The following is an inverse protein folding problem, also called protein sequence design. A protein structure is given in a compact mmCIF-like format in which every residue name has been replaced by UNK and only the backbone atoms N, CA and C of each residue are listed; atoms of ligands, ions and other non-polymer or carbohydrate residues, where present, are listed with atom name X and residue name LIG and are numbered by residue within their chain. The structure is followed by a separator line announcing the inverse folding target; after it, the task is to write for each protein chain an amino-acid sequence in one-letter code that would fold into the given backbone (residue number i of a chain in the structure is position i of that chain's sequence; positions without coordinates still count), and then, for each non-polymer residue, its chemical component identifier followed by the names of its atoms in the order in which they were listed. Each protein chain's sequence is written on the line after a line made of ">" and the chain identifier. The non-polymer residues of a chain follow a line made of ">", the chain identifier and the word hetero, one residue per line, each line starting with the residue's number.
data_IF_878827813499
#
_entry.id   IF_878827813499
#
_cell.length_a   1.000
_cell.length_b   1.000
_cell.length_c   1.000
_cell.angle_alpha   90.00
_cell.angle_beta   90.00
_cell.angle_gamma   90.00
#
_symmetry.space_group_name_H-M   'P 1'
#
loop_
_entity.id
_entity.type
_entity.pdbx_description
1 polymer ?
#
# COMPACT_ATOMS: atom_id res chain seq x y z
N UNK A 1 -7.44 6.06 10.95
CA UNK A 1 -6.64 6.17 10.07
C UNK A 1 -5.11 5.19 10.62
N UNK A 2 -4.63 5.85 11.97
CA UNK A 2 -3.50 4.89 12.66
C UNK A 2 -3.62 3.36 12.68
N UNK A 3 -4.64 2.62 12.75
CA UNK A 3 -4.49 1.26 12.65
C UNK A 3 -4.61 0.62 11.33
N UNK A 4 -5.24 1.47 10.43
CA UNK A 4 -5.35 1.13 8.53
C UNK A 4 -3.33 1.36 8.68
N UNK A 5 -3.21 2.34 8.54
CA UNK A 5 -1.59 2.55 8.46
C UNK A 5 -0.32 1.42 9.15
N UNK A 6 -1.16 1.40 10.39
CA UNK A 6 0.07 -0.08 11.21
C UNK A 6 -0.12 -1.01 10.91
N UNK A 7 -1.34 -1.66 9.89
CA UNK A 7 -1.65 -2.94 9.24
C UNK A 7 -0.94 -2.84 7.65
N UNK A 8 -0.92 -1.79 6.85
CA UNK A 8 -0.33 -1.18 5.72
C UNK A 8 1.67 -1.82 6.12
N UNK A 9 1.87 -1.30 7.15
CA UNK A 9 3.42 -1.14 7.28
C UNK A 9 3.70 -2.49 7.79
N UNK A 10 3.23 -3.48 8.87
CA UNK A 10 3.40 -4.30 8.48
C UNK A 10 3.39 -5.27 7.55
N UNK A 11 2.73 -5.28 6.34
CA UNK A 11 2.50 -5.69 4.89
C UNK A 11 3.63 -5.38 4.33
N UNK A 12 3.77 -3.88 4.00
CA UNK A 12 4.97 -3.86 3.39
C UNK A 12 6.29 -4.23 3.44
N UNK A 13 6.76 -5.09 4.97
CA UNK A 13 7.64 -5.56 5.35
C UNK A 13 7.89 -7.20 4.71
N UNK A 14 7.04 -7.51 4.23
CA UNK A 14 6.24 -8.50 3.95
C UNK A 14 6.45 -9.03 2.35
N UNK A 15 5.63 -7.81 1.18
CA UNK A 15 5.49 -7.36 0.04
C UNK A 15 6.98 -7.53 -0.32
N UNK A 16 7.05 -8.75 -1.22
CA UNK A 16 8.05 -8.22 -2.39
C UNK A 16 7.88 -8.15 -3.94
N UNK A 17 6.63 -8.08 -3.74
CA UNK A 17 6.37 -8.21 -5.35
C UNK A 17 4.62 -7.58 -5.59
N UNK A 18 3.81 -6.73 -6.47
CA UNK A 18 2.74 -6.37 -6.22
C UNK A 18 1.74 -6.95 -6.02
N UNK A 19 1.09 -6.86 -5.10
CA UNK A 19 -0.29 -7.32 -4.60
C UNK A 19 -1.12 -6.36 -4.42
N UNK A 20 -2.72 -6.86 -4.39
CA UNK A 20 -3.46 -6.25 -4.43
C UNK A 20 -4.36 -5.63 -3.40
N UNK A 21 -4.60 -4.58 -3.51
CA UNK A 21 -4.96 -3.40 -2.31
C UNK A 21 -6.13 -3.96 -1.84
N UNK A 22 -6.98 -4.44 -2.54
CA UNK A 22 -8.68 -5.66 -1.82
C UNK A 22 -8.20 -6.82 -1.23
N UNK A 23 -6.86 -7.64 -1.23
CA UNK A 23 -6.74 -8.45 -0.74
C UNK A 23 -6.07 -8.45 0.53
N UNK A 24 -5.58 -6.84 0.77
CA UNK A 24 -4.89 -6.81 2.51
C UNK A 24 -6.46 -6.18 2.90
N UNK A 25 -7.45 -5.71 2.24
CA UNK A 25 -8.14 -5.06 3.25
C UNK A 25 -9.18 -6.03 3.55
N UNK A 26 -9.52 -7.44 2.77
CA UNK A 26 -10.67 -8.47 3.52
C UNK A 26 -9.70 -8.90 4.49
N UNK A 27 -8.23 -9.09 4.54
CA UNK A 27 -7.96 -9.97 5.81
C UNK A 27 -8.13 -9.08 6.95
N UNK A 28 -7.86 -7.73 6.84
CA UNK A 28 -7.94 -6.77 7.76
C UNK A 28 -9.12 -6.02 8.21
N UNK A 29 -10.11 -6.15 7.54
CA UNK A 29 -11.39 -5.53 7.93
C UNK A 29 -12.47 -6.29 7.82
N UNK A 30 -12.60 -7.37 8.79
CA UNK A 30 -13.28 -8.49 9.12
C UNK A 30 -14.70 -8.05 9.55
N UNK A 31 -15.29 -6.74 9.89
CA UNK A 31 -16.60 -6.02 9.91
C UNK A 31 -17.55 -6.13 8.60
N UNK A 32 -18.57 -6.17 7.89
CA UNK A 32 -18.56 -5.68 6.74
C UNK A 32 -19.64 -4.40 7.08
N UNK A 33 -19.86 -3.62 8.45
CA UNK A 33 -20.43 -2.70 8.27
C UNK A 33 -19.39 -1.60 8.67
N UNK A 34 -17.74 -1.24 8.54
CA UNK A 34 -17.26 -0.88 8.67
C UNK A 34 -16.06 -0.56 7.40
N UNK A 35 -16.89 -1.69 5.99
CA UNK A 35 -15.99 -1.80 5.48
C UNK A 35 -15.49 -0.33 4.47
N UNK A 36 -16.64 0.52 4.43
CA UNK A 36 -16.42 1.60 3.98
C UNK A 36 -15.82 3.00 4.45
N UNK A 37 -15.93 3.05 5.21
CA UNK A 37 -14.58 3.90 5.56
C UNK A 37 -13.25 3.40 5.92
N UNK A 38 -13.38 2.07 6.07
CA UNK A 38 -11.88 1.51 5.90
C UNK A 38 -11.32 1.39 4.92
N UNK A 39 -12.01 1.02 3.94
CA UNK A 39 -11.42 1.02 2.47
C UNK A 39 -10.88 2.90 2.34
N UNK A 40 -11.62 3.80 2.30
CA UNK A 40 -11.32 5.22 2.18
C UNK A 40 -10.37 5.49 3.03
N UNK A 41 -10.20 5.16 4.20
CA UNK A 41 -8.90 5.54 5.34
C UNK A 41 -7.39 4.45 4.83
N UNK A 42 -8.11 3.38 4.18
CA UNK A 42 -6.44 2.71 4.32
C UNK A 42 -5.81 3.19 2.73
N UNK A 43 -6.90 3.41 1.57
CA UNK A 43 -6.25 4.19 0.41
C UNK A 43 -6.10 5.60 0.79
N UNK A 44 -5.95 6.12 1.82
CA UNK A 44 -5.35 7.67 2.42
C UNK A 44 -4.19 7.43 3.04
N UNK A 45 -4.20 6.66 4.02
CA UNK A 45 -2.96 5.70 4.38
C UNK A 45 -1.98 5.74 2.81
N UNK A 46 -2.05 4.12 2.08
CA UNK A 46 -1.89 3.98 1.43
C UNK A 46 -1.22 5.08 0.37
N UNK A 47 -1.43 6.26 0.03
CA UNK A 47 -1.30 7.76 -0.50
C UNK A 47 0.18 8.04 0.12
N UNK A 48 -0.36 8.07 1.55
CA UNK A 48 0.93 8.83 2.48
C UNK A 48 2.13 7.99 2.82
N UNK A 49 2.07 6.58 2.29
CA UNK A 49 3.08 5.97 2.59
C UNK A 49 3.80 5.81 0.84
N UNK A 50 3.28 5.84 -0.20
CA UNK A 50 4.04 6.48 -1.76
C UNK A 50 4.42 7.71 -1.61
N UNK A 51 3.63 8.50 -1.23
CA UNK A 51 4.51 9.77 -0.68
C UNK A 51 6.00 9.84 -0.11
N UNK A 52 5.80 9.47 1.05
CA UNK A 52 7.10 9.05 1.88
C UNK A 52 7.77 7.88 1.37
N UNK A 53 7.76 7.26 0.18
CA UNK A 53 8.69 6.59 -0.76
C UNK A 53 8.47 5.14 -0.24
N UNK A 54 8.06 4.61 0.71
CA UNK A 54 7.60 3.49 0.87
C UNK A 54 7.12 2.33 0.84
N UNK A 55 6.13 2.94 -0.11
CA UNK A 55 5.51 2.25 -1.38
C UNK A 55 5.30 2.37 -3.03
N UNK A 56 5.35 1.30 -3.74
CA UNK A 56 5.11 1.65 -4.92
C UNK A 56 3.55 1.56 -5.11
N UNK A 57 3.20 2.27 -6.16
CA UNK A 57 1.79 1.66 -6.45
C UNK A 57 1.67 2.03 -8.58
N UNK A 58 0.43 0.85 -8.05
CA UNK A 58 0.21 1.03 -9.82
C UNK A 58 -1.27 0.52 -10.27
N UNK A 59 -1.95 1.52 -11.16
CA UNK A 59 -3.17 1.28 -11.09
C UNK A 59 -3.51 1.21 -13.05
N UNK A 60 -3.82 0.09 -13.84
CA UNK A 60 -3.58 0.46 -15.29
C UNK A 60 -5.11 0.88 -15.93
N UNK A 61 -5.43 1.27 -15.26
CA UNK A 61 -7.34 1.71 -16.09
C UNK A 61 -8.33 1.84 -14.90
N UNK A 62 -8.72 3.11 -14.68
CA UNK A 62 -9.86 3.81 -14.35
C UNK A 62 -10.43 2.63 -13.57
N UNK A 63 -10.67 2.52 -12.07
CA UNK A 63 -11.16 1.49 -11.38
C UNK A 63 -10.62 0.31 -11.26
N UNK A 64 -9.66 0.09 -12.25
CA UNK A 64 -8.76 -1.09 -11.95
C UNK A 64 -8.29 -1.40 -10.85
N UNK A 65 -7.98 -2.52 -10.40
CA UNK A 65 -7.38 -2.74 -9.13
C UNK A 65 -6.35 -2.19 -9.09
N UNK A 66 -5.28 -1.94 -7.72
CA UNK A 66 -4.98 -0.62 -7.23
C UNK A 66 -3.54 -2.10 -6.50
N UNK A 67 -2.55 -2.07 -7.25
CA UNK A 67 -1.39 -2.76 -7.05
C UNK A 67 -0.71 -2.26 -5.98
N UNK A 68 0.22 -2.67 -5.16
CA UNK A 68 1.41 -2.21 -4.50
C UNK A 68 2.28 -3.43 -4.67
N UNK A 69 3.95 -2.06 -4.27
CA UNK A 69 4.83 -3.38 -3.82
C UNK A 69 5.70 -2.48 -2.53
N UNK A 70 5.75 -3.40 -2.09
CA UNK A 70 6.99 -2.32 -0.92
C UNK A 70 8.63 -2.43 -1.49
N UNK A 71 8.80 -1.15 -1.79
CA UNK A 71 10.51 -0.40 -1.74
C UNK A 71 11.16 -1.18 -0.35
N UNK A 72 11.60 -2.35 -0.82
CA UNK A 72 13.09 -2.64 -0.75
C UNK A 72 13.58 -1.59 -0.37
N UNK A 73 14.07 -1.38 0.88
CA UNK A 73 15.20 -0.06 1.71
C UNK A 73 16.64 -0.52 0.82
N UNK A 74 16.57 -0.86 -0.46
CA UNK A 74 17.84 -1.20 -1.63
C UNK A 74 18.36 0.08 -1.73
N UNK A 75 19.84 -0.12 -0.89
CA UNK A 75 20.93 0.55 -1.03
C UNK A 75 21.17 1.73 -2.15
N UNK A 76 21.35 2.77 -1.41
CA UNK A 76 21.89 4.43 -2.22
C UNK A 76 21.01 4.37 -3.55
N UNK A 77 20.32 5.99 -4.06
CA UNK A 77 20.33 6.53 -4.63
C UNK A 77 22.09 7.06 -4.81
N UNK A 78 22.72 5.75 -5.18
CA UNK A 78 24.55 6.21 -5.77
C UNK A 78 24.49 6.24 -6.83
N UNK A 79 24.90 6.87 -7.99
CA UNK A 79 25.42 7.01 -9.15
C UNK A 79 24.19 6.74 -10.15
N UNK A 80 23.94 7.54 -11.23
CA UNK A 80 23.67 7.76 -12.55
C UNK A 80 24.16 9.67 -12.53
N UNK A 81 25.75 9.46 -12.32
CA UNK A 81 25.98 10.10 -13.00
C UNK A 81 26.70 10.14 -14.43
N UNK A 82 26.06 10.29 -15.42
CA UNK A 82 27.15 10.96 -16.73
C UNK A 82 26.43 11.55 -17.45
#
# INVERSE_FOLDING_TARGET
>A
LKDARDVLARLVGTIGDWTALDSFLIQYLAAPEERRTAIASSFAATLEMVREGKLDLRQDQVFAPIYLRGRARGVKAVEVAS
#
